data_IF_879095564770
#
_entry.id   IF_879095564770
#
_cell.length_a   1.000
_cell.length_b   1.000
_cell.length_c   1.000
_cell.angle_alpha   90.00
_cell.angle_beta   90.00
_cell.angle_gamma   90.00
#
_symmetry.space_group_name_H-M   'P 1'
#
loop_
_entity.id
_entity.type
_entity.pdbx_description
1 polymer ?
#
# COMPACT_ATOMS: atom_id res chain seq x y z
N UNK A 1 -21.32 -7.87 0.36
CA UNK A 1 -21.52 -8.80 -0.87
C UNK A 1 -20.72 -8.81 -1.51
N UNK A 2 -20.71 -10.19 -2.29
CA UNK A 2 -19.60 -10.55 -3.79
C UNK A 2 -20.31 -10.20 -4.80
N UNK A 3 -19.48 -9.73 -5.76
CA UNK A 3 -20.17 -9.98 -6.94
C UNK A 3 -18.96 -10.61 -8.24
N UNK A 4 -19.68 -11.57 -8.87
CA UNK A 4 -19.00 -12.25 -9.84
C UNK A 4 -18.48 -11.59 -10.89
N UNK A 5 -17.16 -11.91 -11.44
CA UNK A 5 -16.48 -10.95 -12.62
C UNK A 5 -16.23 -12.18 -13.62
N UNK A 6 -16.35 -11.93 -14.65
CA UNK A 6 -15.95 -12.94 -16.08
C UNK A 6 -14.90 -12.10 -16.71
N UNK A 7 -14.28 -12.86 -16.49
CA UNK A 7 -12.65 -12.27 -17.50
C UNK A 7 -12.09 -13.36 -18.26
N UNK A 8 -12.34 -12.43 -20.02
CA UNK A 8 -11.43 -13.32 -21.05
C UNK A 8 -9.92 -13.44 -20.80
N UNK A 9 -9.30 -14.21 -20.99
CA UNK A 9 -7.85 -14.66 -20.61
C UNK A 9 -7.24 -15.34 -21.67
N UNK A 10 -5.93 -14.99 -22.04
CA UNK A 10 -5.43 -15.97 -22.75
C UNK A 10 -5.49 -17.40 -22.30
N UNK A 11 -5.36 -18.69 -22.84
CA UNK A 11 -5.38 -19.98 -22.43
C UNK A 11 -4.00 -20.47 -21.84
N UNK A 12 -3.02 -19.61 -22.07
CA UNK A 12 -1.61 -20.00 -21.31
C UNK A 12 -1.43 -19.20 -20.34
N UNK A 13 -2.11 -17.92 -20.52
CA UNK A 13 -1.71 -17.51 -18.93
C UNK A 13 -2.95 -18.58 -17.67
N UNK A 14 -3.70 -18.96 -18.29
CA UNK A 14 -4.97 -19.87 -17.64
C UNK A 14 -4.02 -21.19 -16.80
N UNK A 15 -2.89 -21.73 -17.92
CA UNK A 15 -2.48 -22.79 -17.62
C UNK A 15 -1.74 -22.58 -16.41
N UNK A 16 -0.93 -21.33 -16.77
CA UNK A 16 0.29 -21.23 -15.72
C UNK A 16 -0.44 -20.66 -14.50
N UNK A 17 -1.73 -20.01 -14.51
CA UNK A 17 -2.18 -19.66 -13.13
C UNK A 17 -2.77 -20.89 -12.30
N UNK A 18 -3.19 -21.61 -13.23
CA UNK A 18 -4.15 -22.90 -12.43
C UNK A 18 -2.86 -23.70 -11.71
N UNK A 19 -1.53 -23.65 -12.59
CA UNK A 19 -0.17 -24.38 -11.48
C UNK A 19 0.63 -23.87 -10.36
N UNK A 20 0.40 -22.29 -10.80
CA UNK A 20 0.88 -21.09 -9.51
C UNK A 20 0.10 -21.34 -8.61
N UNK A 21 -1.43 -21.61 -8.78
CA UNK A 21 -2.83 -21.75 -7.67
C UNK A 21 -2.26 -23.17 -7.07
N UNK A 22 -2.45 -24.07 -7.71
CA UNK A 22 -1.96 -25.51 -7.05
C UNK A 22 -0.42 -25.38 -6.13
N UNK A 23 0.53 -24.72 -6.48
CA UNK A 23 1.91 -24.74 -6.01
C UNK A 23 1.29 -23.35 -4.63
N UNK A 24 0.49 -23.02 -4.23
CA UNK A 24 0.01 -21.60 -3.14
C UNK A 24 -0.69 -22.68 -2.82
N UNK A 25 -1.27 -23.65 -2.80
CA UNK A 25 -2.39 -24.27 -1.56
C UNK A 25 -3.92 -23.34 -2.47
N UNK A 26 -3.84 -22.47 -3.15
CA UNK A 26 -4.56 -21.64 -3.46
C UNK A 26 -6.13 -22.22 -4.73
N UNK A 27 -7.29 -21.35 -5.02
CA UNK A 27 -7.34 -21.21 -6.31
C UNK A 27 -6.84 -20.13 -6.97
N UNK A 28 -6.99 -20.25 -8.26
CA UNK A 28 -7.02 -18.70 -9.46
C UNK A 28 -8.06 -17.63 -8.74
N UNK A 29 -9.23 -17.89 -8.67
CA UNK A 29 -9.86 -17.02 -8.14
C UNK A 29 -9.30 -16.00 -6.70
N UNK A 30 -8.88 -16.79 -6.21
CA UNK A 30 -8.04 -16.38 -4.67
C UNK A 30 -7.09 -15.35 -5.02
N UNK A 31 -6.12 -15.46 -5.97
CA UNK A 31 -5.36 -15.22 -6.00
C UNK A 31 -5.60 -13.82 -7.16
N UNK A 32 -6.58 -13.99 -8.33
CA UNK A 32 -7.12 -12.95 -8.51
C UNK A 32 -7.66 -11.38 -7.61
N UNK A 33 -8.22 -12.54 -6.65
CA UNK A 33 -9.14 -11.15 -5.91
C UNK A 33 -8.20 -10.54 -4.71
N UNK A 34 -7.21 -11.70 -4.39
CA UNK A 34 -5.96 -10.66 -3.67
C UNK A 34 -5.16 -9.44 -4.66
N UNK A 35 -5.46 -10.15 -5.92
CA UNK A 35 -4.22 -9.21 -6.44
C UNK A 35 -4.89 -7.71 -7.25
N UNK A 36 -6.46 -8.31 -7.22
CA UNK A 36 -7.33 -6.79 -7.29
C UNK A 36 -7.69 -6.05 -5.70
N UNK A 37 -7.63 -6.76 -4.83
CA UNK A 37 -7.30 -6.09 -3.45
C UNK A 37 -6.01 -5.71 -3.43
N UNK A 38 -5.03 -5.65 -3.50
CA UNK A 38 -3.79 -5.07 -3.49
C UNK A 38 -3.54 -3.83 -4.28
N UNK A 39 -4.12 -3.75 -5.75
CA UNK A 39 -3.81 -2.57 -6.15
C UNK A 39 -5.07 -1.86 -6.02
N UNK A 40 -6.64 -2.26 -5.80
CA UNK A 40 -7.21 -1.25 -5.19
C UNK A 40 -6.70 -0.04 -4.02
N UNK A 41 -6.00 -1.36 -2.93
CA UNK A 41 -5.64 -0.57 -1.70
C UNK A 41 -4.29 0.20 -1.59
N UNK A 42 -3.72 -0.09 -2.86
CA UNK A 42 -2.54 1.02 -3.14
C UNK A 42 -2.69 1.87 -3.71
N UNK A 43 -3.80 1.97 -4.12
CA UNK A 43 -4.12 3.72 -4.90
C UNK A 43 -5.03 4.10 -3.59
N UNK A 44 -6.20 4.00 -2.95
CA UNK A 44 -6.48 3.82 -1.57
C UNK A 44 -5.37 4.69 -0.80
N UNK A 45 -4.30 4.17 -0.16
CA UNK A 45 -3.27 4.06 0.45
C UNK A 45 -2.67 5.34 0.09
N UNK A 46 -2.35 5.97 -1.05
CA UNK A 46 -1.90 7.19 -1.41
C UNK A 46 -3.04 8.09 -1.24
N UNK A 47 -4.06 7.87 -1.97
CA UNK A 47 -4.82 9.28 -1.52
C UNK A 47 -5.20 9.17 -0.15
N UNK A 48 -5.39 8.37 0.89
CA UNK A 48 -5.98 8.31 2.15
C UNK A 48 -4.69 9.17 3.13
N UNK A 49 -3.14 8.92 2.92
CA UNK A 49 -1.86 9.35 3.38
C UNK A 49 -1.63 10.76 2.53
N UNK A 50 -2.12 10.73 1.67
CA UNK A 50 -2.03 12.07 0.94
C UNK A 50 -2.68 13.22 1.82
N UNK A 51 -3.80 12.49 2.53
CA UNK A 51 -5.18 13.74 2.66
C UNK A 51 -4.41 13.93 4.22
N UNK A 52 -4.32 12.87 4.89
CA UNK A 52 -3.76 13.01 6.54
C UNK A 52 -2.43 14.11 6.49
N UNK A 53 -1.66 13.78 5.49
CA UNK A 53 -0.22 14.31 5.40
C UNK A 53 -0.02 16.30 5.13
N UNK A 54 -1.77 16.74 4.07
CA UNK A 54 -2.20 18.08 4.23
C UNK A 54 -2.74 18.39 5.11
N UNK A 55 -3.42 17.42 5.45
CA UNK A 55 -4.44 17.88 7.39
C UNK A 55 -3.30 17.62 8.67
N UNK A 56 -2.27 17.35 8.95
CA UNK A 56 -1.32 17.81 9.37
C UNK A 56 -0.38 18.85 9.14
N UNK A 57 0.03 19.12 7.91
CA UNK A 57 0.29 20.58 7.54
C UNK A 57 -0.40 21.68 8.13
N UNK A 58 -1.79 21.58 7.71
CA UNK A 58 -2.34 22.89 7.96
C UNK A 58 -2.85 23.13 9.50
N UNK A 59 -3.18 22.28 10.10
CA UNK A 59 -2.77 22.21 11.31
C UNK A 59 -1.71 22.48 12.08
N UNK A 60 -0.18 22.26 12.08
CA UNK A 60 1.10 22.26 12.33
C UNK A 60 0.85 21.59 13.61
N UNK A 61 2.42 21.19 14.38
CA UNK A 61 2.36 21.05 15.21
C UNK A 61 3.16 21.66 16.45
N UNK A 62 2.55 21.46 17.37
CA UNK A 62 3.24 22.66 18.44
C UNK A 62 4.76 21.87 19.00
N UNK A 63 4.96 21.10 18.84
CA UNK A 63 5.99 20.24 18.79
C UNK A 63 6.92 20.21 20.19
N UNK A 64 6.32 21.15 21.03
CA UNK A 64 6.81 21.12 22.66
C UNK A 64 7.95 21.58 22.58
N UNK A 65 8.74 21.61 23.63
CA UNK A 65 10.38 21.99 23.73
C UNK A 65 10.67 23.03 24.16
N UNK A 66 12.29 23.18 24.47
CA UNK A 66 12.66 24.82 24.55
C UNK A 66 13.77 24.38 23.36
N UNK A 67 14.44 25.19 22.92
CA UNK A 67 15.63 25.17 21.80
C UNK A 67 16.64 25.66 23.23
N UNK A 68 17.33 23.80 23.14
CA UNK A 68 18.44 23.66 24.48
C UNK A 68 19.95 23.94 23.69
N UNK A 69 19.79 24.23 22.03
CA UNK A 69 21.05 23.77 21.42
C UNK A 69 20.72 24.76 20.29
N UNK A 70 22.17 25.16 19.32
CA UNK A 70 21.92 25.56 18.41
C UNK A 70 22.48 24.58 17.20
N UNK A 71 21.91 24.79 15.87
CA UNK A 71 21.63 23.49 14.97
C UNK A 71 22.76 22.89 14.93
N UNK A 72 24.21 24.25 14.83
CA UNK A 72 25.90 23.92 14.54
C UNK A 72 25.84 23.21 16.09
N UNK A 73 25.98 23.16 17.51
CA UNK A 73 26.21 22.62 18.36
C UNK A 73 25.65 20.88 18.21
N UNK A 74 24.76 20.53 17.50
CA UNK A 74 23.89 19.21 17.12
C UNK A 74 24.45 18.51 16.21
N UNK A 75 25.38 19.15 15.36
CA UNK A 75 25.84 19.10 14.22
C UNK A 75 27.51 18.41 14.28
N UNK A 76 28.03 19.24 15.21
CA UNK A 76 29.15 18.57 15.44
C UNK A 76 29.24 17.14 16.07
N UNK A 77 29.80 16.54 15.25
CA UNK A 77 30.27 14.87 15.75
C UNK A 77 31.55 15.27 16.68
N UNK A 78 31.20 14.67 17.68
CA UNK A 78 32.74 14.72 18.00
C UNK A 78 33.26 12.99 18.41
#
# INVERSE_FOLDING_TARGET
>A
MKQNITLSLDRVIIKKAKVLAAKKEASVTKLLAEQLTRIVSEDDQYASSKRRALARLRKGFHLGGRILAKREELHERR
#
